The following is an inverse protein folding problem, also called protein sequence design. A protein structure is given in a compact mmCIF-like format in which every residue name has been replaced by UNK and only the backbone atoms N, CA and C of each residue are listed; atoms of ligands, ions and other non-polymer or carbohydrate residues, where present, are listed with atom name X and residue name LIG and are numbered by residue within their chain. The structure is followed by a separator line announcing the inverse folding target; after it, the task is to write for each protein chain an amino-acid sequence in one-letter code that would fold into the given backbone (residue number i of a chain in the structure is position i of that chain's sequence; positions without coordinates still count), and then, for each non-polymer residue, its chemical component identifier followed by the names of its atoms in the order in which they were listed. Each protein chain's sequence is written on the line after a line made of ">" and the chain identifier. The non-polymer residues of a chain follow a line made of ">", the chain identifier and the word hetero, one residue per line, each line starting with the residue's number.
data_IF_634779152300
#
_entry.id   IF_634779152300
#
_cell.length_a   1.000
_cell.length_b   1.000
_cell.length_c   1.000
_cell.angle_alpha   90.00
_cell.angle_beta   90.00
_cell.angle_gamma   90.00
#
_symmetry.space_group_name_H-M   'P 1'
#
loop_
_entity.id
_entity.type
_entity.pdbx_description
1 polymer ?
#
# COMPACT_ATOMS: atom_id res chain seq x y z
N UNK A 1 -2.01 49.99 28.10
CA UNK A 1 -1.65 48.44 27.82
C UNK A 1 -2.23 47.49 28.32
N UNK A 2 -3.14 47.11 28.12
CA UNK A 2 -3.68 46.03 29.30
C UNK A 2 -3.02 45.37 29.73
N UNK A 3 -2.49 44.99 30.52
CA UNK A 3 -1.93 43.48 31.07
C UNK A 3 -2.49 42.51 31.04
N UNK A 4 -2.49 41.57 29.66
CA UNK A 4 -2.58 40.18 30.18
C UNK A 4 -2.75 39.45 31.50
N UNK A 5 -3.97 39.36 32.11
CA UNK A 5 -3.58 38.56 33.16
C UNK A 5 -3.73 37.25 33.07
N UNK A 6 -2.55 36.49 33.86
CA UNK A 6 -2.40 35.10 33.75
C UNK A 6 -3.57 34.09 33.41
N UNK A 7 -4.31 34.60 34.23
CA UNK A 7 -5.71 33.57 34.52
C UNK A 7 -6.72 33.87 32.79
N UNK A 8 -6.80 35.21 32.33
CA UNK A 8 -7.13 35.32 31.27
C UNK A 8 -6.68 34.24 29.98
N UNK A 9 -5.81 34.50 30.07
CA UNK A 9 -4.58 33.84 28.92
C UNK A 9 -4.35 31.91 28.62
N UNK A 10 -4.94 31.69 29.86
CA UNK A 10 -5.10 30.66 30.01
C UNK A 10 -6.72 30.17 29.98
N UNK A 11 -7.49 30.83 30.22
CA UNK A 11 -8.62 30.33 29.87
C UNK A 11 -9.03 30.90 28.57
N UNK A 12 -8.47 31.55 27.81
CA UNK A 12 -8.60 31.96 26.03
C UNK A 12 -7.89 30.84 25.74
N UNK A 13 -6.51 30.47 26.13
CA UNK A 13 -6.03 28.56 25.35
C UNK A 13 -6.97 27.19 26.05
N UNK A 14 -7.87 27.15 26.91
CA UNK A 14 -8.63 26.12 27.30
C UNK A 14 -9.96 26.03 26.64
N UNK A 15 -10.32 27.18 26.27
CA UNK A 15 -11.35 27.38 25.25
C UNK A 15 -11.21 27.04 23.87
N UNK A 16 -10.22 27.77 23.31
CA UNK A 16 -9.43 27.31 22.24
C UNK A 16 -9.04 25.40 21.87
N UNK A 17 -8.63 25.12 23.12
CA UNK A 17 -8.25 23.80 23.42
C UNK A 17 -9.65 22.63 23.23
N UNK A 18 -10.71 23.20 24.03
CA UNK A 18 -11.21 22.62 23.66
C UNK A 18 -12.25 22.58 22.56
N UNK A 19 -12.66 23.32 21.65
CA UNK A 19 -13.29 23.85 20.24
C UNK A 19 -12.08 23.17 19.56
N UNK A 20 -11.41 23.47 19.66
CA UNK A 20 -10.02 22.66 18.25
C UNK A 20 -9.89 20.86 18.13
N UNK A 21 -10.15 20.78 19.60
CA UNK A 21 -10.40 18.95 20.07
C UNK A 21 -11.77 18.53 19.67
N UNK A 22 -12.98 18.79 19.71
CA UNK A 22 -14.47 19.09 19.43
C UNK A 22 -14.24 18.84 17.84
N UNK A 23 -13.84 20.39 17.06
CA UNK A 23 -13.62 19.69 15.55
C UNK A 23 -13.00 19.09 15.09
N UNK A 24 -11.80 19.02 15.77
CA UNK A 24 -11.29 17.34 15.26
C UNK A 24 -11.64 16.23 15.54
N UNK A 25 -12.68 15.79 16.62
CA UNK A 25 -12.93 14.59 16.86
C UNK A 25 -14.13 14.66 15.91
N UNK A 26 -14.78 15.48 15.96
CA UNK A 26 -15.88 15.39 14.82
C UNK A 26 -15.43 14.91 14.01
N UNK A 27 -14.29 15.87 12.52
CA UNK A 27 -14.02 15.54 11.99
C UNK A 27 -13.73 14.09 11.55
N UNK A 28 -12.91 13.45 12.25
CA UNK A 28 -11.93 12.21 12.67
C UNK A 28 -13.56 11.24 12.66
N UNK A 29 -14.27 11.38 13.80
CA UNK A 29 -15.17 10.16 13.48
C UNK A 29 -16.16 10.29 12.66
N UNK A 30 -16.59 11.67 11.99
CA UNK A 30 -17.88 11.28 10.98
C UNK A 30 -17.22 11.36 9.87
N UNK A 31 -15.79 11.51 9.37
CA UNK A 31 -15.28 11.12 7.78
C UNK A 31 -14.91 9.74 8.08
N UNK A 32 -14.61 9.29 9.05
CA UNK A 32 -14.07 7.64 9.28
C UNK A 32 -14.73 6.65 8.31
N UNK A 33 -15.63 6.69 8.28
CA UNK A 33 -16.06 5.53 7.84
C UNK A 33 -16.27 5.62 5.94
N UNK A 34 -16.69 6.92 5.61
CA UNK A 34 -16.10 7.13 4.49
C UNK A 34 -14.56 7.24 3.70
N UNK A 35 -13.81 7.49 4.40
CA UNK A 35 -12.54 7.24 4.13
C UNK A 35 -11.76 5.92 3.93
N UNK A 36 -12.56 4.97 4.96
CA UNK A 36 -12.47 3.85 4.85
C UNK A 36 -12.87 2.86 3.35
N UNK A 37 -14.13 3.04 2.95
CA UNK A 37 -14.60 2.89 1.75
C UNK A 37 -13.75 3.90 0.67
N UNK A 38 -13.34 4.55 0.77
CA UNK A 38 -12.68 5.61 -0.48
C UNK A 38 -11.63 5.18 -0.15
N UNK A 39 -10.32 4.67 0.67
CA UNK A 39 -9.31 3.56 0.60
C UNK A 39 -9.67 2.04 0.25
N UNK A 40 -10.34 1.57 0.07
CA UNK A 40 -10.74 0.14 -0.24
C UNK A 40 -10.78 0.22 -1.98
N UNK A 41 -11.50 1.31 -2.25
CA UNK A 41 -11.52 2.03 -3.67
C UNK A 41 -10.32 1.72 -4.38
N UNK A 42 -9.92 3.00 -3.61
CA UNK A 42 -8.33 3.00 -3.91
C UNK A 42 -7.51 2.00 -4.20
N UNK A 43 -7.34 1.49 -2.63
CA UNK A 43 -6.43 0.45 -3.27
C UNK A 43 -7.11 -0.92 -4.52
N UNK A 44 -8.06 -1.04 -4.64
CA UNK A 44 -8.64 -1.51 -5.99
C UNK A 44 -8.07 -1.39 -6.81
N UNK A 45 -8.50 0.48 -7.41
CA UNK A 45 -8.16 1.31 -8.56
C UNK A 45 -6.22 0.88 -8.82
N UNK A 46 -5.42 0.98 -7.46
CA UNK A 46 -3.77 0.89 -8.17
C UNK A 46 -3.90 -0.95 -8.27
N UNK A 47 -4.50 -1.43 -8.14
CA UNK A 47 -4.49 -3.13 -7.79
C UNK A 47 -4.55 -3.28 -9.40
N UNK A 48 -5.66 -2.69 -9.45
CA UNK A 48 -6.17 -2.45 -11.31
C UNK A 48 -5.26 -2.20 -12.18
N UNK A 49 -4.45 -0.84 -11.76
CA UNK A 49 -3.55 -0.17 -12.90
C UNK A 49 -2.69 -0.72 -12.90
N UNK A 50 -2.04 -1.40 -11.93
CA UNK A 50 -0.71 -2.31 -11.96
C UNK A 50 -0.94 -2.96 -12.77
N UNK A 51 -2.24 -3.79 -12.62
CA UNK A 51 -2.49 -4.78 -13.85
C UNK A 51 -2.82 -4.07 -15.09
N UNK A 52 -2.64 -2.92 -15.45
CA UNK A 52 -3.12 -2.65 -16.56
C UNK A 52 -4.92 -2.55 -17.27
N UNK A 53 -5.56 -3.05 -15.98
CA UNK A 53 -6.71 -3.03 -16.62
C UNK A 53 -7.87 -2.09 -16.27
N UNK A 54 -7.15 -0.90 -15.60
CA UNK A 54 -8.05 0.19 -15.10
C UNK A 54 -6.99 1.67 -15.63
N UNK A 55 -7.12 2.62 -16.77
CA UNK A 55 -7.16 3.96 -16.97
C UNK A 55 -7.88 4.89 -16.71
N UNK A 56 -8.29 4.88 -15.27
CA UNK A 56 -9.37 6.08 -14.84
C UNK A 56 -11.08 6.05 -15.35
N UNK A 57 -11.59 5.03 -15.94
CA UNK A 57 -12.94 4.78 -16.63
C UNK A 57 -13.70 3.74 -16.16
N UNK A 58 -14.11 3.41 -16.10
CA UNK A 58 -14.99 1.87 -16.31
C UNK A 58 -15.12 1.79 -14.55
N UNK A 59 -15.92 0.38 -14.40
CA UNK A 59 -16.81 0.11 -13.36
C UNK A 59 -15.48 -0.57 -12.09
N UNK A 60 -14.94 -0.10 -11.22
CA UNK A 60 -14.03 -0.44 -10.45
C UNK A 60 -14.24 -2.20 -9.84
N UNK A 61 -15.44 -2.30 -9.40
CA UNK A 61 -15.90 -2.96 -8.73
C UNK A 61 -15.78 -4.65 -9.81
N UNK A 62 -16.81 -3.98 -10.83
CA UNK A 62 -16.69 -5.40 -12.05
C UNK A 62 -15.44 -5.67 -12.75
N UNK A 63 -14.27 -4.64 -12.55
CA UNK A 63 -13.11 -4.94 -13.00
C UNK A 63 -12.37 -5.92 -11.87
N UNK A 64 -12.46 -5.55 -10.68
CA UNK A 64 -11.65 -6.21 -10.06
C UNK A 64 -12.30 -7.95 -9.87
N UNK A 65 -13.31 -8.30 -10.32
CA UNK A 65 -14.43 -9.62 -10.17
C UNK A 65 -13.04 -10.28 -10.51
N UNK A 66 -11.98 -9.99 -11.74
CA UNK A 66 -11.18 -11.24 -12.34
C UNK A 66 -10.22 -10.96 -11.18
N UNK A 67 -10.20 -10.95 -10.49
CA UNK A 67 -8.95 -10.08 -9.34
C UNK A 67 -9.33 -11.03 -8.06
N UNK A 68 -8.54 -12.21 -7.94
CA UNK A 68 -8.43 -13.13 -6.92
C UNK A 68 -7.19 -12.87 -6.18
N UNK A 69 -7.82 -12.55 -4.31
CA UNK A 69 -6.96 -12.36 -3.58
C UNK A 69 -6.14 -13.55 -3.01
N UNK A 70 -5.28 -13.77 -2.41
CA UNK A 70 -4.57 -15.00 -1.87
C UNK A 70 -3.81 -14.20 -0.75
N UNK A 71 -3.53 -15.21 0.39
CA UNK A 71 -2.29 -15.22 0.88
C UNK A 71 -1.83 -16.05 1.07
N UNK A 72 0.01 -15.54 1.12
CA UNK A 72 0.88 -16.35 0.63
C UNK A 72 2.12 -16.30 2.06
N UNK A 73 2.78 -17.49 2.36
CA UNK A 73 4.24 -17.37 3.30
C UNK A 73 5.08 -17.24 2.86
N UNK A 74 5.68 -15.69 3.21
CA UNK A 74 7.09 -15.36 2.82
C UNK A 74 8.30 -16.34 2.57
N UNK A 75 8.09 -16.75 3.46
CA UNK A 75 9.51 -17.76 3.52
C UNK A 75 9.37 -19.10 2.85
N UNK A 76 8.58 -19.63 1.73
CA UNK A 76 8.12 -20.95 1.11
C UNK A 76 7.68 -20.13 -0.18
N UNK A 77 7.02 -19.34 -0.37
CA UNK A 77 5.65 -18.73 -1.05
C UNK A 77 4.53 -19.49 -1.51
N UNK A 78 4.01 -20.50 -0.08
CA UNK A 78 3.40 -21.22 -0.24
C UNK A 78 1.80 -21.01 0.07
N UNK A 79 0.80 -20.73 -0.89
CA UNK A 79 -0.72 -20.67 -0.18
C UNK A 79 -0.91 -20.65 1.10
N UNK A 80 -1.46 -19.59 2.20
CA UNK A 80 -2.18 -20.39 2.94
C UNK A 80 -3.95 -20.59 2.44
N UNK A 81 -4.46 -21.46 3.43
CA UNK A 81 -5.74 -21.82 3.13
C UNK A 81 -6.59 -20.71 3.69
N UNK A 82 -7.94 -20.00 3.24
CA UNK A 82 -8.83 -18.97 3.56
C UNK A 82 -9.41 -18.90 4.89
N UNK A 83 -9.17 -19.77 5.26
CA UNK A 83 -10.30 -20.84 6.53
C UNK A 83 -8.77 -20.31 8.03
N UNK A 84 -7.58 -20.09 7.44
CA UNK A 84 -6.64 -19.77 8.23
C UNK A 84 -6.04 -18.52 8.61
N UNK A 85 -6.69 -17.56 7.01
CA UNK A 85 -6.14 -16.55 6.90
C UNK A 85 -7.38 -16.01 5.70
N UNK A 86 -7.97 -15.23 6.13
CA UNK A 86 -9.08 -14.60 5.33
C UNK A 86 -8.52 -13.40 4.24
N UNK A 87 -8.28 -13.63 3.22
CA UNK A 87 -7.29 -12.66 2.45
C UNK A 87 -8.53 -10.94 2.47
N UNK A 88 -9.65 -11.27 2.43
CA UNK A 88 -10.94 -10.14 2.25
C UNK A 88 -10.23 -9.48 3.98
N UNK A 89 -10.15 -9.71 5.25
CA UNK A 89 -10.24 -9.24 6.11
C UNK A 89 -8.46 -8.99 6.79
N UNK A 90 -7.74 -9.75 5.89
CA UNK A 90 -5.95 -9.74 6.48
C UNK A 90 -5.52 -8.41 5.80
N UNK A 91 -4.97 -7.81 7.26
CA UNK A 91 -3.88 -6.67 7.33
C UNK A 91 -2.52 -6.96 7.25
N UNK A 92 -1.83 -6.66 6.28
CA UNK A 92 -0.47 -7.06 5.64
C UNK A 92 0.45 -6.20 7.03
N UNK A 93 -0.23 -5.22 7.25
CA UNK A 93 0.99 -3.57 7.46
C UNK A 93 0.91 -3.88 9.20
N UNK A 94 -0.33 -4.48 10.02
CA UNK A 94 -0.61 -4.61 11.23
C UNK A 94 0.43 -6.20 11.49
N UNK A 95 -0.38 -7.18 10.59
CA UNK A 95 0.85 -8.51 10.47
C UNK A 95 2.47 -8.35 10.70
N UNK A 96 2.73 -6.98 10.03
CA UNK A 96 4.12 -6.84 10.03
C UNK A 96 4.39 -6.14 11.65
N UNK A 97 3.87 -5.79 12.60
CA UNK A 97 4.38 -5.34 13.31
C UNK A 97 3.53 -6.00 14.69
N UNK A 98 3.03 -6.86 14.25
CA UNK A 98 2.58 -8.09 15.72
C UNK A 98 3.79 -9.14 16.09
N UNK A 99 4.18 -9.19 16.81
CA UNK A 99 5.07 -10.58 17.12
C UNK A 99 5.04 -11.85 16.73
N UNK A 100 3.78 -12.21 16.65
CA UNK A 100 3.37 -13.91 16.24
C UNK A 100 3.79 -14.08 14.62
N UNK A 101 3.02 -12.65 13.79
CA UNK A 101 2.75 -13.08 12.37
C UNK A 101 3.74 -11.98 11.40
N UNK A 102 4.53 -11.42 12.75
CA UNK A 102 5.77 -10.83 11.88
C UNK A 102 6.97 -11.06 12.21
N UNK A 103 8.42 -10.34 11.76
CA UNK A 103 9.95 -10.61 12.01
C UNK A 103 10.02 -8.99 12.23
N UNK A 104 11.16 -9.10 13.04
CA UNK A 104 12.08 -8.12 12.99
C UNK A 104 13.13 -8.18 11.77
N UNK A 105 13.67 -7.51 11.12
CA UNK A 105 14.64 -7.37 10.09
C UNK A 105 15.80 -7.36 10.65
N UNK A 106 17.06 -7.92 10.40
CA UNK A 106 18.68 -7.49 10.30
C UNK A 106 18.74 -6.41 9.60
N UNK A 107 19.86 -5.85 9.44
CA UNK A 107 20.59 -4.52 9.02
C UNK A 107 20.64 -5.17 7.50
N UNK A 108 21.46 -6.81 7.61
CA UNK A 108 21.76 -6.57 6.33
C UNK A 108 20.73 -7.18 5.12
N UNK A 109 19.61 -7.89 6.17
CA UNK A 109 18.39 -8.13 5.04
C UNK A 109 17.39 -6.71 5.02
N UNK A 110 17.11 -5.94 6.01
CA UNK A 110 16.77 -4.55 5.56
C UNK A 110 16.86 -3.61 4.53
N UNK A 111 17.10 -4.02 3.58
CA UNK A 111 17.37 -3.51 2.30
C UNK A 111 16.64 -2.45 1.61
N UNK A 112 15.36 -2.37 2.53
CA UNK A 112 14.16 -1.17 2.01
C UNK A 112 13.53 -0.65 3.33
N UNK A 113 14.62 -0.34 4.26
CA UNK A 113 14.30 0.13 5.68
C UNK A 113 12.99 0.13 6.38
N UNK A 114 12.33 -1.29 6.34
CA UNK A 114 11.47 -1.19 6.73
C UNK A 114 11.55 -1.75 8.41
N UNK A 115 12.26 -2.34 8.91
CA UNK A 115 12.99 -2.88 10.28
C UNK A 115 12.07 -3.59 10.64
N UNK A 116 10.39 -3.98 10.32
CA UNK A 116 9.98 -5.40 10.29
C UNK A 116 9.32 -5.82 9.14
N UNK A 117 8.86 -7.26 8.92
CA UNK A 117 8.29 -7.57 7.97
C UNK A 117 7.54 -8.65 8.45
N UNK A 118 6.37 -8.87 7.86
CA UNK A 118 5.69 -10.03 8.03
C UNK A 118 5.71 -10.98 7.51
N UNK A 119 5.15 -12.30 7.79
CA UNK A 119 5.62 -13.44 7.72
C UNK A 119 4.77 -14.07 6.50
N UNK A 120 3.29 -13.20 6.17
CA UNK A 120 2.15 -13.51 5.61
C UNK A 120 1.89 -12.51 4.74
N UNK A 121 1.55 -12.53 3.05
CA UNK A 121 1.28 -11.19 2.50
C UNK A 121 0.15 -11.41 1.79
N UNK A 122 -0.28 -10.49 1.21
CA UNK A 122 -1.26 -10.63 -0.16
C UNK A 122 -0.86 -10.36 -1.38
N UNK A 123 -1.23 -11.52 -2.17
CA UNK A 123 -0.87 -11.40 -3.83
C UNK A 123 -2.42 -11.15 -3.84
N UNK A 124 -2.49 -10.82 -5.86
CA UNK A 124 -3.61 -10.81 -6.20
C UNK A 124 -3.54 -11.54 -7.54
N UNK A 125 -4.04 -12.88 -7.98
CA UNK A 125 -3.97 -13.33 -9.09
C UNK A 125 -4.76 -12.37 -9.98
N UNK A 126 -4.53 -11.97 -11.70
CA UNK A 126 -5.83 -12.17 -12.36
C UNK A 126 -5.70 -13.12 -13.50
N UNK A 127 -6.74 -13.75 -13.72
CA UNK A 127 -6.97 -15.08 -14.61
C UNK A 127 -8.18 -14.65 -15.45
N UNK A 128 -7.46 -15.09 -16.74
CA UNK A 128 -8.21 -14.55 -17.97
C UNK A 128 -8.05 -15.93 -18.77
N UNK A 129 -9.14 -16.37 -19.33
CA UNK A 129 -9.53 -17.30 -19.62
C UNK A 129 -9.49 -18.64 -18.93
N UNK A 130 -9.24 -18.85 -17.26
CA UNK A 130 -8.69 -19.88 -16.37
C UNK A 130 -7.59 -19.99 -16.15
N UNK A 131 -6.29 -19.61 -16.97
CA UNK A 131 -5.18 -19.33 -16.93
C UNK A 131 -4.85 -18.39 -16.61
N UNK A 132 -3.29 -18.32 -15.66
CA UNK A 132 -2.94 -16.83 -14.85
C UNK A 132 -2.53 -16.07 -15.98
N UNK A 133 -2.79 -15.31 -15.85
CA UNK A 133 -2.44 -13.47 -16.98
C UNK A 133 -1.19 -12.87 -15.76
N UNK A 134 -1.83 -12.79 -14.63
CA UNK A 134 -0.53 -12.21 -14.02
C UNK A 134 -0.48 -11.74 -12.64
N UNK A 135 0.28 -11.32 -11.74
CA UNK A 135 0.80 -11.48 -9.97
C UNK A 135 0.75 -10.25 -10.02
N UNK A 136 -0.07 -9.78 -9.09
CA UNK A 136 0.54 -8.84 -8.23
C UNK A 136 0.53 -8.47 -7.28
N UNK A 137 2.03 -8.16 -6.37
CA UNK A 137 2.42 -7.93 -5.40
C UNK A 137 2.54 -6.40 -4.59
N UNK A 138 2.36 -6.60 -3.54
CA UNK A 138 2.10 -5.41 -2.85
C UNK A 138 3.68 -5.08 -2.61
N UNK A 139 4.32 -3.84 -2.59
CA UNK A 139 5.67 -3.90 -2.52
C UNK A 139 5.85 -2.31 -1.71
N UNK A 140 6.67 -2.14 -0.89
CA UNK A 140 6.90 -1.21 -0.16
C UNK A 140 8.33 -1.06 0.33
N UNK A 141 9.12 0.62 0.73
CA UNK A 141 10.37 0.93 0.91
C UNK A 141 10.42 1.64 1.45
N UNK A 142 11.40 2.00 2.06
CA UNK A 142 11.53 3.46 2.26
C UNK A 142 12.51 4.61 1.14
N UNK A 143 11.46 5.80 1.16
CA UNK A 143 12.13 6.86 0.32
C UNK A 143 12.70 7.38 1.31
N UNK A 144 13.45 9.20 0.96
CA UNK A 144 13.46 9.77 1.14
C UNK A 144 12.50 10.79 2.68
N UNK A 145 11.64 10.56 2.55
CA UNK A 145 11.03 11.17 3.37
C UNK A 145 9.83 10.71 4.20
N UNK A 146 9.38 9.54 3.42
CA UNK A 146 8.15 8.70 3.38
C UNK A 146 8.20 7.06 3.18
N UNK A 147 7.43 6.21 3.41
CA UNK A 147 7.24 4.79 3.32
C UNK A 147 7.04 5.03 1.54
N UNK A 148 7.15 4.56 0.85
CA UNK A 148 6.72 4.17 -0.45
C UNK A 148 5.66 3.03 -0.38
N UNK A 149 4.59 2.73 -0.44
CA UNK A 149 3.71 1.51 -0.77
C UNK A 149 2.94 1.41 -2.40
N UNK A 150 3.20 0.49 -2.64
CA UNK A 150 2.70 0.47 -4.05
C UNK A 150 2.55 -1.37 -4.40
N UNK A 151 2.15 -1.57 -5.85
CA UNK A 151 1.91 -2.98 -6.51
C UNK A 151 3.12 -3.22 -7.53
N UNK A 152 3.60 -3.99 -8.01
CA UNK A 152 4.29 -4.25 -8.93
C UNK A 152 3.71 -5.94 -9.76
N UNK A 153 3.45 -5.48 -10.88
CA UNK A 153 2.66 -6.69 -11.78
C UNK A 153 3.44 -7.58 -12.53
N UNK A 154 3.64 -8.76 -12.41
CA UNK A 154 4.79 -9.80 -12.80
C UNK A 154 3.02 -10.54 -14.12
N UNK A 155 3.80 -10.66 -15.30
CA UNK A 155 3.40 -11.35 -16.07
C UNK A 155 3.62 -13.05 -15.39
N UNK A 156 2.44 -13.84 -16.28
CA UNK A 156 2.76 -15.41 -15.83
C UNK A 156 3.66 -16.38 -15.91
N UNK A 157 4.81 -15.44 -16.36
CA UNK A 157 5.87 -16.09 -16.22
C UNK A 157 7.21 -15.93 -14.96
N UNK A 158 5.79 -15.44 -14.22
CA UNK A 158 6.73 -14.85 -12.73
C UNK A 158 7.76 -13.82 -12.72
N UNK A 159 8.25 -13.26 -13.93
CA UNK A 159 9.36 -12.60 -13.52
C UNK A 159 9.50 -11.23 -14.56
N UNK A 160 8.26 -11.50 -16.05
CA UNK A 160 8.61 -10.04 -16.72
C UNK A 160 7.34 -8.81 -16.19
N UNK A 161 7.88 -7.82 -15.62
CA UNK A 161 7.02 -6.76 -15.05
C UNK A 161 6.33 -6.54 -15.75
N UNK A 162 4.76 -6.33 -16.06
CA UNK A 162 4.08 -5.95 -16.66
C UNK A 162 3.24 -4.36 -16.16
N UNK A 163 3.63 -4.16 -14.98
CA UNK A 163 3.04 -2.81 -14.43
C UNK A 163 3.83 -2.43 -13.21
N UNK A 164 3.88 -1.55 -12.89
CA UNK A 164 3.88 -0.70 -11.34
C UNK A 164 3.13 0.43 -10.82
N UNK A 165 2.63 0.41 -9.92
CA UNK A 165 2.26 2.04 -9.77
C UNK A 165 2.60 2.06 -8.51
N UNK A 166 2.49 3.26 -7.51
CA UNK A 166 2.64 3.70 -6.44
C UNK A 166 1.35 4.28 -5.75
N UNK A 167 0.51 4.12 -4.68
CA UNK A 167 -0.88 4.61 -4.29
C UNK A 167 -0.36 5.29 -2.84
N UNK A 168 0.43 5.12 -2.30
CA UNK A 168 0.84 6.10 -0.85
C UNK A 168 2.38 6.27 -0.59
N UNK A 169 3.06 7.60 -0.54
CA UNK A 169 4.15 8.51 -0.41
C UNK A 169 3.66 9.70 -0.09
N UNK A 170 4.69 10.25 0.84
CA UNK A 170 5.40 11.35 1.03
C UNK A 170 6.17 12.44 0.46
N UNK A 171 6.97 11.51 -0.61
CA UNK A 171 8.03 12.59 -1.57
C UNK A 171 7.82 13.71 -1.73
N UNK A 172 8.19 14.60 -1.80
CA UNK A 172 8.44 16.02 -2.85
C UNK A 172 7.85 15.82 -4.30
N UNK A 173 6.63 16.92 -4.66
CA UNK A 173 6.61 16.98 -6.38
C UNK A 173 7.53 17.13 -7.29
N UNK A 174 7.43 16.67 -8.25
CA UNK A 174 8.64 16.89 -8.85
C UNK A 174 10.08 16.90 -8.45
N UNK A 175 9.97 15.86 -7.72
CA UNK A 175 11.42 14.99 -7.82
C UNK A 175 11.63 14.00 -7.05
N UNK A 176 11.23 13.35 -5.81
CA UNK A 176 10.99 12.31 -5.65
C UNK A 176 9.61 11.87 -5.77
N UNK A 177 8.43 12.31 -6.02
CA UNK A 177 6.96 11.99 -6.52
C UNK A 177 6.89 11.66 -8.19
N UNK A 178 7.91 11.75 -8.76
CA UNK A 178 8.14 11.38 -9.79
C UNK A 178 7.55 9.96 -9.97
N UNK A 179 7.81 9.19 -8.85
CA UNK A 179 7.78 7.93 -9.45
C UNK A 179 5.67 7.96 -9.55
N UNK A 180 4.76 8.81 -9.38
CA UNK A 180 3.71 8.97 -9.46
C UNK A 180 3.34 9.12 -11.24
N UNK A 181 4.43 9.69 -11.89
CA UNK A 181 4.42 9.87 -13.21
C UNK A 181 3.85 8.91 -14.24
N UNK A 182 3.18 9.11 -15.08
CA UNK A 182 2.92 7.75 -15.59
C UNK A 182 4.14 6.98 -16.69
N UNK A 183 4.49 7.78 -17.89
CA UNK A 183 5.62 8.01 -18.13
C UNK A 183 6.36 6.98 -17.42
N UNK A 184 7.10 7.43 -16.30
CA UNK A 184 8.04 6.45 -15.78
C UNK A 184 7.61 5.28 -15.45
N UNK A 185 6.15 5.25 -14.62
CA UNK A 185 5.73 3.84 -14.58
C UNK A 185 5.52 2.87 -16.11
N UNK A 186 5.43 3.36 -17.02
CA UNK A 186 5.36 2.96 -18.45
C UNK A 186 6.98 2.15 -18.69
N UNK A 187 8.19 3.04 -18.15
CA UNK A 187 9.60 2.49 -18.23
C UNK A 187 9.46 1.19 -17.38
N UNK A 188 8.69 0.79 -16.77
CA UNK A 188 8.85 -0.73 -16.06
C UNK A 188 8.33 -1.95 -16.89
N UNK A 189 7.65 -1.34 -18.15
CA UNK A 189 6.91 -2.49 -18.39
C UNK A 189 7.50 -3.54 -19.55
N UNK A 190 7.85 -4.57 -19.67
CA UNK A 190 8.71 -5.35 -20.09
C UNK A 190 10.15 -5.81 -19.58
N UNK A 191 10.63 -4.99 -18.67
CA UNK A 191 11.69 -5.39 -17.72
C UNK A 191 11.66 -6.77 -17.25
N UNK A 192 12.76 -7.59 -17.09
CA UNK A 192 13.04 -8.65 -15.77
C UNK A 192 13.03 -8.43 -14.60
N UNK A 193 12.57 -9.10 -13.74
CA UNK A 193 12.61 -8.77 -12.25
C UNK A 193 14.57 -9.61 -11.70
N UNK A 194 15.10 -10.26 -12.68
CA UNK A 194 15.77 -11.12 -12.58
C UNK A 194 16.28 -10.85 -13.68
N UNK A 195 18.09 -10.70 -13.50
CA UNK A 195 18.78 -11.09 -14.24
C UNK A 195 19.41 -12.15 -15.11
N UNK A 196 19.68 -12.70 -16.08
CA UNK A 196 20.09 -13.54 -16.71
C UNK A 196 20.34 -14.79 -15.78
N UNK A 197 20.99 -14.46 -14.91
CA UNK A 197 21.87 -15.73 -13.86
C UNK A 197 21.15 -15.39 -12.31
N UNK A 198 19.69 -15.15 -12.67
CA UNK A 198 19.11 -15.12 -11.28
C UNK A 198 19.24 -14.53 -10.27
N UNK A 199 20.23 -13.41 -10.46
CA UNK A 199 20.65 -11.97 -9.47
C UNK A 199 19.41 -10.83 -9.76
N UNK A 200 19.11 -9.60 -8.42
CA UNK A 200 18.28 -8.62 -8.41
C UNK A 200 19.32 -7.31 -9.22
N UNK A 201 18.93 -6.96 -10.09
CA UNK A 201 19.35 -5.78 -10.84
C UNK A 201 19.49 -5.12 -9.89
#
# INVERSE_FOLDING_TARGET
>A
MDKETPAGAFTAVMVLAFICSLLVAGAAVGLRPRQEINRKLDQKKNILRAAGLYQGKGDVETLFQQVEAKVIRLADGSFVPPETLDPAEFDQLQSALNDETGRKLSREEDKAGLNHQEKFSLVYLVKKAGHLDKVILPIRGKGLWSTLYGYLALSADLSTISGITFYEHGETPGLGGEIDNPDWQAGWQGKQLYDPNGHND
#
